data_IF_706789031854
#
_entry.id   IF_706789031854
#
_cell.length_a   1.000
_cell.length_b   1.000
_cell.length_c   1.000
_cell.angle_alpha   90.00
_cell.angle_beta   90.00
_cell.angle_gamma   90.00
#
_symmetry.space_group_name_H-M   'P 1'
#
loop_
_entity.id
_entity.type
_entity.pdbx_description
1 polymer ?
#
# COMPACT_ATOMS: atom_id res chain seq x y z
N UNK A 1 20.98 29.00 2.05
CA UNK A 1 22.62 28.47 1.57
C UNK A 1 23.04 27.52 1.14
N UNK A 2 22.62 27.05 -0.07
CA UNK A 2 23.33 25.92 -1.15
C UNK A 2 23.49 27.03 -2.13
N UNK A 3 23.24 27.85 -2.00
CA UNK A 3 23.43 29.60 -3.62
C UNK A 3 24.45 30.11 -3.01
N UNK A 4 24.72 29.94 -1.33
CA UNK A 4 25.72 30.47 -1.06
C UNK A 4 27.07 29.76 -0.95
N UNK A 5 26.83 28.51 -0.72
CA UNK A 5 28.09 27.63 -0.55
C UNK A 5 28.83 27.35 -2.33
N UNK A 6 27.45 27.82 -3.42
CA UNK A 6 28.49 27.69 -4.43
C UNK A 6 29.32 28.64 -4.86
N UNK A 7 28.33 30.04 -4.67
CA UNK A 7 29.56 31.32 -4.72
C UNK A 7 30.38 31.52 -4.03
N UNK A 8 30.54 30.78 -2.27
CA UNK A 8 32.06 30.91 -1.85
C UNK A 8 32.94 30.06 -2.38
N UNK A 9 32.67 28.59 -2.65
CA UNK A 9 33.83 27.99 -3.36
C UNK A 9 34.25 28.52 -4.70
N UNK A 10 33.29 29.42 -5.60
CA UNK A 10 33.91 30.00 -6.49
C UNK A 10 35.01 30.99 -6.29
N UNK A 11 34.58 31.95 -5.45
CA UNK A 11 35.59 32.52 -4.74
C UNK A 11 36.94 31.91 -4.12
N UNK A 12 36.73 31.15 -3.24
CA UNK A 12 38.10 30.51 -2.95
C UNK A 12 38.91 30.20 -4.50
N UNK A 13 38.68 29.87 -5.23
CA UNK A 13 39.23 28.95 -6.82
C UNK A 13 39.95 30.22 -7.19
N UNK A 14 38.90 31.82 -7.21
CA UNK A 14 39.57 32.86 -7.39
C UNK A 14 40.54 33.39 -6.41
N UNK A 15 40.56 33.57 -5.50
CA UNK A 15 41.49 33.66 -4.64
C UNK A 15 42.93 33.24 -4.35
N UNK A 16 42.42 31.73 -4.35
CA UNK A 16 43.73 30.83 -4.67
C UNK A 16 44.83 31.21 -6.48
N UNK A 17 43.83 31.54 -7.43
CA UNK A 17 44.63 31.80 -8.22
C UNK A 17 45.46 32.89 -8.47
N UNK A 18 44.77 34.34 -7.42
CA UNK A 18 45.52 35.21 -7.24
C UNK A 18 46.88 35.52 -5.91
N UNK A 19 46.40 33.88 -5.52
CA UNK A 19 47.90 34.03 -4.41
C UNK A 19 47.37 34.73 -2.62
N UNK A 20 46.27 34.37 -3.18
CA UNK A 20 45.62 35.42 -1.80
C UNK A 20 45.17 34.18 -0.73
N UNK A 21 46.16 33.63 0.01
CA UNK A 21 46.01 32.31 0.49
C UNK A 21 45.52 32.66 1.82
N UNK A 22 45.74 33.77 2.71
CA UNK A 22 44.86 33.99 4.00
C UNK A 22 43.55 33.90 3.82
N UNK A 23 43.05 35.13 2.60
CA UNK A 23 41.77 35.56 2.17
C UNK A 23 41.04 33.89 2.10
N UNK A 24 41.66 33.31 0.85
CA UNK A 24 40.99 32.08 0.70
C UNK A 24 40.74 31.04 2.22
N UNK A 25 41.48 31.19 3.03
CA UNK A 25 41.62 30.09 4.30
C UNK A 25 40.42 30.53 4.97
N UNK A 26 40.01 31.75 5.34
CA UNK A 26 39.19 32.67 5.70
C UNK A 26 37.83 32.23 4.80
N UNK A 27 37.82 32.24 3.60
CA UNK A 27 36.65 31.64 3.30
C UNK A 27 36.16 30.06 3.41
N UNK A 28 37.05 29.40 2.92
CA UNK A 28 37.27 27.75 3.56
C UNK A 28 36.32 27.50 4.52
N UNK A 29 36.45 28.16 5.37
CA UNK A 29 35.84 28.25 7.06
C UNK A 29 34.86 28.74 7.10
N UNK A 30 34.36 29.03 6.38
CA UNK A 30 32.84 29.70 5.92
C UNK A 30 32.24 29.09 5.40
N UNK A 31 32.99 28.21 4.82
CA UNK A 31 32.28 27.21 3.49
C UNK A 31 32.01 25.67 4.53
N UNK A 32 33.26 25.16 5.19
CA UNK A 32 32.88 24.48 5.98
C UNK A 32 31.66 24.80 6.89
N UNK A 33 31.73 26.01 7.82
CA UNK A 33 30.66 25.99 8.80
C UNK A 33 28.80 26.01 7.68
N UNK A 34 29.14 26.99 6.98
CA UNK A 34 28.02 26.65 6.15
C UNK A 34 27.31 25.17 5.65
N UNK A 35 28.30 24.31 4.87
CA UNK A 35 28.48 22.78 4.93
C UNK A 35 27.83 21.94 5.78
N UNK A 36 28.59 22.39 7.54
CA UNK A 36 27.96 21.64 8.48
C UNK A 36 26.44 21.90 8.76
N UNK A 37 25.93 23.33 8.36
CA UNK A 37 24.99 23.66 8.93
C UNK A 37 23.58 23.34 7.42
N UNK A 38 24.07 23.43 6.37
CA UNK A 38 23.61 23.11 5.19
C UNK A 38 23.51 21.43 5.24
N UNK A 39 23.88 20.53 6.02
CA UNK A 39 24.42 19.15 6.09
C UNK A 39 22.75 18.74 7.51
N UNK A 40 23.08 19.56 8.98
CA UNK A 40 22.10 19.58 10.08
C UNK A 40 20.35 20.17 9.39
N UNK A 41 20.81 21.20 8.42
CA UNK A 41 18.90 21.41 7.97
C UNK A 41 18.53 20.39 6.90
N UNK A 42 19.38 19.74 6.18
CA UNK A 42 18.84 18.70 5.08
C UNK A 42 18.33 17.45 5.54
N UNK A 43 19.25 17.04 7.10
CA UNK A 43 18.64 16.53 7.48
C UNK A 43 17.53 16.60 8.20
N UNK A 44 17.33 17.46 8.40
CA UNK A 44 16.32 17.72 9.40
C UNK A 44 14.51 17.87 8.08
N UNK A 45 14.84 18.52 6.81
CA UNK A 45 14.32 18.48 5.92
C UNK A 45 13.86 17.18 5.60
N UNK A 46 14.58 16.10 5.42
CA UNK A 46 14.36 14.60 5.27
C UNK A 46 13.36 14.09 6.57
N UNK A 47 13.61 14.82 7.65
CA UNK A 47 12.83 14.00 9.03
C UNK A 47 11.39 14.78 8.61
N UNK A 48 11.00 16.29 8.87
CA UNK A 48 10.30 16.61 8.24
C UNK A 48 9.16 16.30 7.13
N UNK A 49 9.62 15.72 6.10
CA UNK A 49 9.40 15.50 4.84
C UNK A 49 8.65 13.83 4.92
N UNK A 50 9.27 12.83 5.56
CA UNK A 50 8.56 11.97 6.03
C UNK A 50 7.78 12.20 7.11
N UNK A 51 7.61 12.58 8.21
CA UNK A 51 6.57 13.13 9.17
C UNK A 51 4.99 13.64 8.42
N UNK A 52 5.39 15.05 7.59
CA UNK A 52 4.58 15.42 6.42
C UNK A 52 3.89 14.35 5.80
N UNK A 53 4.84 13.09 5.20
CA UNK A 53 4.03 11.89 4.41
C UNK A 53 3.09 11.53 5.07
N UNK A 54 3.61 10.68 6.17
CA UNK A 54 2.67 9.80 7.38
C UNK A 54 1.53 10.85 7.46
N UNK A 55 1.39 11.80 8.08
CA UNK A 55 -0.07 13.03 7.89
C UNK A 55 -0.53 13.20 7.26
N UNK A 56 -0.04 13.42 5.71
CA UNK A 56 -0.52 13.40 4.48
C UNK A 56 -1.63 12.07 4.07
N UNK A 57 -0.80 11.01 4.58
CA UNK A 57 -1.25 9.56 4.05
C UNK A 57 -2.70 9.37 4.79
N UNK A 58 -2.76 10.05 6.11
CA UNK A 58 -4.00 9.98 6.65
C UNK A 58 -5.38 10.78 6.92
N UNK A 59 -5.08 12.15 6.07
CA UNK A 59 -6.32 12.43 5.84
C UNK A 59 -7.03 12.21 4.48
N UNK A 60 -8.37 11.98 4.68
CA UNK A 60 -9.72 11.21 4.03
C UNK A 60 -9.30 11.97 2.63
N UNK A 61 -9.90 11.65 1.81
CA UNK A 61 -10.16 12.05 0.71
C UNK A 61 -11.39 12.95 0.39
N UNK A 62 -11.73 13.82 -1.00
CA UNK A 62 -12.82 14.63 -0.63
C UNK A 62 -13.93 14.17 -1.13
N UNK A 63 -15.00 13.32 -0.64
CA UNK A 63 -16.03 12.66 -1.18
C UNK A 63 -17.08 14.13 -2.14
N UNK A 64 -17.58 13.20 -2.79
CA UNK A 64 -18.67 13.87 -3.90
C UNK A 64 -20.05 14.68 -3.15
N UNK A 65 -20.20 15.72 -3.07
CA UNK A 65 -21.66 16.01 -2.77
C UNK A 65 -22.54 15.66 -2.49
N UNK A 66 -23.03 14.54 -3.14
CA UNK A 66 -24.19 13.63 -3.36
C UNK A 66 -24.10 12.68 -2.50
N UNK A 67 -22.45 12.47 -1.44
CA UNK A 67 -22.63 11.61 -1.01
C UNK A 67 -23.50 11.67 0.67
N UNK A 68 -24.62 10.83 1.18
CA UNK A 68 -24.73 11.01 2.72
C UNK A 68 -23.21 10.92 3.23
N UNK A 69 -23.22 11.93 4.20
CA UNK A 69 -22.70 12.34 5.22
C UNK A 69 -23.46 11.28 6.46
N UNK A 70 -22.28 10.06 7.07
CA UNK A 70 -22.59 9.13 8.40
C UNK A 70 -21.89 8.85 9.01
N UNK A 71 -22.10 8.66 10.51
CA UNK A 71 -21.02 8.27 11.54
C UNK A 71 -20.50 6.75 10.77
N UNK A 72 -21.37 5.58 10.40
CA UNK A 72 -20.49 4.42 10.13
C UNK A 72 -21.71 4.04 9.05
N UNK A 73 -21.33 2.48 8.75
CA UNK A 73 -22.37 1.94 7.84
C UNK A 73 -23.57 1.61 8.16
N UNK A 74 -23.73 1.80 9.27
CA UNK A 74 -25.50 1.76 9.49
C UNK A 74 -26.25 2.78 9.30
N UNK A 75 -25.84 3.93 8.68
CA UNK A 75 -26.32 5.59 8.56
C UNK A 75 -26.57 5.32 6.50
N UNK A 76 -25.86 3.99 6.05
CA UNK A 76 -25.86 4.11 4.77
C UNK A 76 -27.24 4.18 4.56
N UNK A 77 -27.55 5.10 3.24
CA UNK A 77 -28.64 5.31 1.99
C UNK A 77 -28.56 4.67 0.93
N UNK A 78 -29.48 3.61 0.80
CA UNK A 78 -30.16 3.03 0.11
C UNK A 78 -30.09 3.70 -1.38
N UNK A 79 -29.94 3.92 -2.96
CA UNK A 79 -30.34 4.88 -3.42
C UNK A 79 -30.85 4.32 -4.51
N UNK A 80 -30.81 2.84 -4.93
CA UNK A 80 -31.04 2.37 -6.00
C UNK A 80 -31.31 0.48 -5.72
N UNK A 81 -32.79 0.01 -6.07
CA UNK A 81 -32.86 -1.13 -5.88
C UNK A 81 -32.87 -1.87 -7.31
N UNK A 82 -32.68 -3.01 -7.66
CA UNK A 82 -32.61 -3.74 -8.99
C UNK A 82 -32.93 -5.13 -8.78
N UNK A 83 -34.22 -5.14 -9.12
CA UNK A 83 -35.17 -6.41 -8.84
C UNK A 83 -36.02 -6.77 -7.45
N UNK A 84 -36.74 -7.94 -7.36
CA UNK A 84 -37.16 -8.01 -6.47
C UNK A 84 -36.40 -9.34 -5.35
N UNK A 85 -35.68 -9.55 -4.44
CA UNK A 85 -35.63 -10.96 -3.87
C UNK A 85 -36.68 -11.90 -3.89
N UNK A 86 -36.17 -13.22 -4.56
CA UNK A 86 -37.07 -14.18 -4.30
C UNK A 86 -36.22 -14.74 -2.83
N UNK A 87 -37.43 -15.09 -1.80
CA UNK A 87 -36.89 -16.07 -0.98
C UNK A 87 -37.89 -17.28 -1.14
N UNK A 88 -36.80 -18.34 -1.06
CA UNK A 88 -37.28 -19.26 -0.93
C UNK A 88 -38.06 -19.60 0.38
N UNK A 89 -39.32 -20.55 0.08
CA UNK A 89 -40.26 -21.37 1.52
C UNK A 89 -39.35 -22.42 2.13
N UNK A 90 -38.14 -22.60 1.67
CA UNK A 90 -37.30 -23.53 2.48
C UNK A 90 -35.82 -22.99 3.28
N UNK A 91 -35.53 -23.57 4.55
CA UNK A 91 -34.35 -22.80 5.23
C UNK A 91 -32.87 -22.97 4.21
N UNK A 92 -32.36 -21.99 3.94
CA UNK A 92 -30.90 -22.23 3.23
C UNK A 92 -29.93 -22.21 3.78
N UNK A 93 -29.48 -23.59 3.67
CA UNK A 93 -27.90 -24.15 3.93
C UNK A 93 -27.18 -22.77 4.37
N UNK A 94 -26.55 -22.69 5.26
CA UNK A 94 -25.09 -22.05 4.94
C UNK A 94 -23.64 -22.63 4.10
N UNK A 95 -23.30 -21.72 3.09
CA UNK A 95 -22.14 -22.45 2.26
C UNK A 95 -21.32 -23.31 2.69
N UNK A 96 -21.40 -23.46 3.67
CA UNK A 96 -19.91 -24.63 4.40
C UNK A 96 -20.44 -25.65 5.01
N UNK A 97 -22.01 -25.56 5.06
CA UNK A 97 -22.75 -27.11 5.31
C UNK A 97 -23.02 -27.79 3.80
N UNK A 98 -23.14 -26.68 2.84
CA UNK A 98 -23.37 -27.12 1.40
C UNK A 98 -22.08 -28.23 0.97
N UNK A 99 -20.51 -27.54 1.52
CA UNK A 99 -19.61 -27.93 0.86
C UNK A 99 -18.86 -29.45 1.75
N UNK A 100 -19.14 -29.26 3.07
CA UNK A 100 -19.56 -30.47 4.44
C UNK A 100 -20.39 -31.72 3.47
N UNK A 101 -21.66 -31.50 3.35
CA UNK A 101 -22.13 -32.57 3.12
C UNK A 101 -21.78 -33.25 1.09
N UNK A 102 -20.95 -32.74 0.66
CA UNK A 102 -20.06 -33.03 -0.49
C UNK A 102 -18.55 -33.47 -0.05
N UNK A 103 -18.17 -33.58 1.02
CA UNK A 103 -16.97 -33.92 1.48
C UNK A 103 -15.91 -32.99 0.74
N UNK A 104 -16.03 -31.55 0.76
CA UNK A 104 -15.63 -30.40 -0.22
C UNK A 104 -14.74 -29.38 0.29
N UNK A 105 -14.76 -29.34 1.86
CA UNK A 105 -14.42 -28.41 2.81
C UNK A 105 -13.48 -28.81 3.99
N UNK A 106 -12.36 -28.95 4.40
CA UNK A 106 -11.70 -29.39 5.83
C UNK A 106 -10.71 -28.22 6.21
N UNK A 107 -11.44 -27.70 7.13
CA UNK A 107 -11.09 -26.93 8.14
C UNK A 107 -10.33 -27.01 9.08
N UNK A 108 -10.64 -28.15 9.49
CA UNK A 108 -9.64 -28.86 10.83
C UNK A 108 -8.45 -28.92 10.25
N UNK A 109 -8.00 -29.63 8.74
CA UNK A 109 -6.65 -29.55 8.55
C UNK A 109 -6.06 -28.24 8.23
N UNK A 110 -6.70 -27.61 7.47
CA UNK A 110 -6.56 -26.06 7.58
C UNK A 110 -5.62 -25.61 8.79
N UNK A 111 -6.81 -25.60 9.57
CA UNK A 111 -6.38 -24.94 10.66
C UNK A 111 -5.27 -25.74 11.45
N UNK A 112 -4.59 -26.63 11.53
CA UNK A 112 -3.56 -27.84 11.81
C UNK A 112 -1.91 -27.10 11.19
N UNK A 113 -2.67 -27.05 9.73
CA UNK A 113 -1.59 -26.16 8.84
C UNK A 113 -1.10 -24.90 8.94
N UNK A 114 -2.05 -23.72 8.86
CA UNK A 114 -2.14 -22.71 8.55
C UNK A 114 -2.53 -21.66 9.53
N UNK A 115 -3.34 -22.48 10.26
CA UNK A 115 -4.15 -21.42 11.67
C UNK A 115 -5.62 -21.60 11.14
N UNK A 116 -5.78 -20.88 11.83
CA UNK A 116 -7.26 -19.67 12.33
C UNK A 116 -7.68 -19.13 10.73
N UNK A 117 -8.54 -19.53 9.86
CA UNK A 117 -9.14 -18.67 8.64
C UNK A 117 -9.12 -19.00 7.26
N UNK A 118 -8.00 -19.92 7.58
CA UNK A 118 -7.32 -21.12 5.98
C UNK A 118 -8.33 -22.02 5.82
N UNK A 119 -8.28 -22.56 4.90
CA UNK A 119 -9.67 -23.72 4.37
C UNK A 119 -8.97 -24.66 3.31
N UNK A 120 -9.46 -26.01 3.17
CA UNK A 120 -9.38 -26.42 2.10
C UNK A 120 -10.12 -26.94 1.46
N UNK A 121 -10.24 -26.64 0.10
CA UNK A 121 -11.25 -27.11 -0.92
C UNK A 121 -10.79 -28.43 -1.67
N UNK A 122 -12.23 -29.55 -1.75
CA UNK A 122 -11.54 -30.43 -2.07
C UNK A 122 -12.52 -31.04 -3.40
N UNK A 123 -12.17 -32.01 -4.45
CA UNK A 123 -13.08 -32.74 -5.00
C UNK A 123 -13.51 -31.78 -6.01
N UNK A 124 -15.00 -31.80 -6.22
CA UNK A 124 -15.74 -31.33 -6.97
C UNK A 124 -16.15 -29.49 -6.36
N UNK A 125 -15.81 -29.91 -5.15
CA UNK A 125 -16.14 -27.77 -4.33
C UNK A 125 -15.04 -27.09 -4.79
N UNK A 126 -13.65 -27.89 -4.87
CA UNK A 126 -12.05 -26.93 -5.59
C UNK A 126 -12.46 -27.16 -7.22
N UNK A 127 -12.95 -28.25 -7.98
CA UNK A 127 -13.20 -27.77 -9.41
C UNK A 127 -14.09 -27.01 -9.72
N UNK A 128 -15.49 -26.72 -8.74
CA UNK A 128 -16.63 -25.17 -8.89
C UNK A 128 -15.77 -24.50 -8.88
N UNK A 129 -14.71 -23.90 -7.95
CA UNK A 129 -14.03 -23.08 -7.19
C UNK A 129 -13.26 -22.59 -8.37
N UNK A 130 -12.47 -23.29 -9.03
CA UNK A 130 -11.21 -23.17 -10.33
C UNK A 130 -12.33 -22.71 -11.55
N UNK A 131 -13.57 -23.25 -11.56
CA UNK A 131 -14.36 -22.95 -12.49
C UNK A 131 -14.92 -21.28 -12.86
N UNK A 132 -15.23 -20.87 -11.90
CA UNK A 132 -15.32 -19.80 -11.56
C UNK A 132 -14.78 -18.91 -11.71
N UNK A 133 -13.42 -19.11 -11.50
CA UNK A 133 -12.22 -18.45 -11.65
C UNK A 133 -11.94 -18.03 -13.02
N UNK A 134 -12.07 -18.89 -13.80
CA UNK A 134 -11.67 -19.47 -15.24
C UNK A 134 -12.40 -19.09 -16.10
N UNK A 135 -13.79 -18.78 -15.55
CA UNK A 135 -15.36 -18.56 -16.20
C UNK A 135 -15.05 -16.99 -16.23
N UNK A 136 -14.55 -16.14 -14.83
CA UNK A 136 -14.54 -15.16 -14.92
C UNK A 136 -13.36 -14.51 -16.11
N UNK A 137 -12.11 -14.70 -15.77
CA UNK A 137 -11.28 -14.59 -16.39
C UNK A 137 -11.75 -14.37 -18.27
N UNK A 138 -12.07 -15.24 -18.24
CA UNK A 138 -12.40 -15.31 -19.29
C UNK A 138 -13.70 -14.68 -20.07
N UNK A 139 -14.55 -14.25 -19.35
CA UNK A 139 -15.49 -13.26 -19.87
C UNK A 139 -14.89 -11.66 -19.60
N UNK A 140 -14.11 -11.74 -18.72
CA UNK A 140 -12.98 -10.48 -19.22
C UNK A 140 -12.35 -10.29 -20.33
N UNK A 141 -11.74 -11.31 -20.35
CA UNK A 141 -10.70 -11.50 -21.45
C UNK A 141 -11.84 -11.09 -22.76
N UNK A 142 -12.94 -11.68 -23.03
CA UNK A 142 -13.68 -11.51 -23.95
C UNK A 142 -14.36 -9.80 -23.56
N UNK A 143 -14.64 -9.42 -22.88
CA UNK A 143 -14.57 -7.87 -23.15
C UNK A 143 -13.21 -7.01 -23.44
N UNK A 144 -12.33 -7.60 -23.97
CA UNK A 144 -10.65 -6.63 -23.99
C UNK A 144 -10.05 -6.17 -23.37
N UNK A 145 -10.03 -6.95 -21.55
CA UNK A 145 -9.02 -6.61 -20.57
C UNK A 145 -7.84 -7.20 -21.41
N UNK A 146 -6.87 -7.22 -20.80
CA UNK A 146 -6.02 -7.85 -20.65
C UNK A 146 -5.43 -8.55 -19.43
N UNK A 147 -5.45 -10.04 -19.54
CA UNK A 147 -5.28 -10.85 -18.56
C UNK A 147 -3.22 -10.82 -17.94
N UNK A 148 -3.52 -10.59 -16.71
CA UNK A 148 -2.09 -10.68 -16.20
C UNK A 148 -1.94 -11.42 -14.73
N UNK A 149 -0.84 -11.86 -14.76
CA UNK A 149 -0.18 -12.60 -13.65
C UNK A 149 0.44 -11.67 -12.73
N UNK A 150 0.28 -11.07 -11.48
CA UNK A 150 0.89 -10.31 -10.96
C UNK A 150 2.28 -11.08 -9.90
N UNK A 151 3.48 -10.71 -9.51
CA UNK A 151 4.14 -11.16 -8.40
C UNK A 151 3.30 -11.44 -7.45
N UNK A 152 3.22 -12.55 -6.29
CA UNK A 152 3.02 -12.91 -5.75
C UNK A 152 3.51 -11.47 -4.46
N UNK A 153 4.04 -10.77 -4.25
CA UNK A 153 4.57 -10.08 -3.24
C UNK A 153 5.01 -8.77 -3.94
N UNK A 154 4.83 -7.43 -3.21
CA UNK A 154 5.12 -6.68 -3.74
C UNK A 154 5.30 -5.42 -2.33
N UNK A 155 6.15 -4.26 -2.68
CA UNK A 155 6.90 -3.57 -1.67
C UNK A 155 5.97 -2.78 -1.26
N UNK A 156 6.23 -2.03 0.40
CA UNK A 156 5.60 -0.98 1.08
C UNK A 156 5.24 0.02 0.14
N UNK A 157 6.10 0.89 -0.66
CA UNK A 157 5.93 1.92 -1.32
C UNK A 157 4.69 1.81 -2.24
N UNK A 158 4.32 0.55 -2.65
CA UNK A 158 3.56 0.26 -3.42
C UNK A 158 1.65 -0.02 -2.90
N UNK A 159 2.14 -0.98 -1.96
CA UNK A 159 0.71 -1.02 -0.59
C UNK A 159 0.49 0.25 -0.48
N UNK A 160 1.29 0.92 0.19
CA UNK A 160 0.58 2.29 0.37
C UNK A 160 0.23 3.61 -0.17
N UNK A 161 0.25 3.29 -1.78
CA UNK A 161 -0.46 3.91 -2.89
C UNK A 161 -2.19 3.26 -2.92
N UNK A 162 -2.40 2.27 -2.24
CA UNK A 162 -4.10 1.86 -2.16
C UNK A 162 -4.37 1.15 -0.44
N UNK A 163 -3.10 1.49 0.45
CA UNK A 163 -3.65 1.11 1.60
C UNK A 163 -2.92 1.84 2.52
N UNK A 164 -3.80 2.33 3.73
CA UNK A 164 -2.87 3.13 4.71
C UNK A 164 -1.72 1.98 5.53
N UNK A 165 -0.88 2.54 6.38
CA UNK A 165 0.30 1.75 7.05
C UNK A 165 -0.36 1.02 7.88
N UNK A 166 -1.39 1.24 8.91
CA UNK A 166 -2.14 0.62 9.91
C UNK A 166 -2.85 -0.65 9.12
N UNK A 167 -3.52 -0.23 8.14
CA UNK A 167 -3.87 -1.17 7.74
C UNK A 167 -2.94 -2.11 7.02
N UNK A 168 -2.35 -2.18 6.14
CA UNK A 168 -0.94 -2.79 5.77
C UNK A 168 -0.29 -3.51 6.89
N UNK A 169 0.06 -3.09 8.20
CA UNK A 169 0.13 -3.68 9.45
C UNK A 169 -0.40 -5.14 9.89
N UNK A 170 -1.74 -4.80 9.82
CA UNK A 170 -3.07 -5.39 10.38
C UNK A 170 -3.22 -6.88 9.56
N UNK A 171 -3.15 -6.19 7.95
CA UNK A 171 -3.93 -7.37 7.20
C UNK A 171 -2.85 -7.91 6.24
N UNK A 172 -1.78 -7.59 5.99
CA UNK A 172 -0.35 -7.93 4.99
C UNK A 172 0.34 -8.76 5.85
N UNK A 173 1.11 -10.21 5.24
CA UNK A 173 2.13 -10.82 6.09
C UNK A 173 3.64 -10.05 5.40
N UNK A 174 4.25 -9.90 6.37
CA UNK A 174 5.91 -9.02 5.81
C UNK A 174 6.56 -10.55 5.84
N UNK A 175 7.23 -10.21 4.41
CA UNK A 175 8.56 -10.98 4.97
C UNK A 175 9.94 -10.34 5.93
N UNK A 176 9.91 -11.47 6.68
CA UNK A 176 11.41 -11.03 7.68
C UNK A 176 12.48 -10.50 6.75
N UNK A 177 12.92 -9.26 7.12
CA UNK A 177 14.13 -9.07 6.59
C UNK A 177 14.10 -8.17 5.48
N UNK A 178 12.99 -7.84 5.02
CA UNK A 178 12.55 -7.84 3.37
C UNK A 178 11.74 -6.53 3.30
N UNK A 179 11.74 -5.76 2.43
CA UNK A 179 10.84 -5.19 2.21
C UNK A 179 9.81 -5.44 1.32
N UNK A 180 9.08 -6.49 1.47
CA UNK A 180 8.05 -7.72 0.90
C UNK A 180 7.02 -7.98 1.73
N UNK A 181 6.08 -7.35 0.73
CA UNK A 181 4.75 -7.96 1.49
C UNK A 181 3.61 -9.15 0.78
N UNK A 182 2.88 -9.92 1.08
CA UNK A 182 2.61 -11.06 0.42
C UNK A 182 0.86 -10.58 -0.17
N UNK A 183 0.66 -10.50 -1.55
CA UNK A 183 -0.19 -10.07 -1.63
C UNK A 183 -1.22 -11.53 -2.02
N UNK A 184 -2.65 -11.59 -1.61
CA UNK A 184 -3.56 -12.44 -2.55
C UNK A 184 -4.41 -12.16 -3.05
#
# INVERSE_FOLDING_TARGET
>A
LRASRNKLSKQIGALMGQGKKEEAEEVKKQVSANSARLAELEAKESELAEKILKIMMTIPNIIDPSVPIGKDDSENVEIEKFGEPVVPDFEIPYHTDIMERFNGIDLDAARRVAGNGFYYLMGDIARLHSAVISYARDFMIGRGFTYCVPPFMIRSNVVTGVMSFAEMDAMMYKIEGEDLYLIG
#
